data_IF_770842014342
#
_entry.id   IF_770842014342
#
_cell.length_a   1.000
_cell.length_b   1.000
_cell.length_c   1.000
_cell.angle_alpha   90.00
_cell.angle_beta   90.00
_cell.angle_gamma   90.00
#
_symmetry.space_group_name_H-M   'P 1'
#
loop_
_entity.id
_entity.type
_entity.pdbx_description
1 polymer ?
#
# COMPACT_ATOMS: atom_id res chain seq x y z
N UNK A 1 12.92 1.56 -11.06
CA UNK A 1 11.76 2.76 -11.83
C UNK A 1 11.33 3.02 -10.18
N UNK A 2 11.65 4.51 -9.62
CA UNK A 2 11.69 5.49 -8.35
C UNK A 2 9.84 5.96 -8.38
N UNK A 3 9.56 5.18 -7.81
CA UNK A 3 8.13 5.20 -7.64
C UNK A 3 8.00 6.46 -6.34
N UNK A 4 6.54 7.51 -6.47
CA UNK A 4 6.55 8.15 -5.26
C UNK A 4 4.75 8.06 -4.80
N UNK A 5 5.53 8.50 -3.42
CA UNK A 5 4.08 8.08 -2.49
C UNK A 5 3.81 9.25 -1.70
N UNK A 6 2.33 9.48 -1.96
CA UNK A 6 1.76 10.58 -1.50
C UNK A 6 0.62 9.69 -0.37
N UNK A 7 1.13 10.90 0.97
CA UNK A 7 0.85 10.55 2.01
C UNK A 7 0.11 12.11 2.77
N UNK A 8 -1.00 11.52 3.54
CA UNK A 8 -1.71 12.81 4.03
C UNK A 8 -1.54 12.56 6.26
N UNK A 9 -1.27 13.84 6.33
CA UNK A 9 -0.94 14.06 7.82
C UNK A 9 -1.41 15.38 8.25
N UNK A 10 -1.38 15.53 9.60
CA UNK A 10 -1.94 17.24 10.13
C UNK A 10 -1.10 18.40 8.94
N UNK A 11 0.00 18.17 8.12
CA UNK A 11 0.30 19.59 7.56
C UNK A 11 0.34 19.09 5.88
N UNK A 12 -1.10 18.35 5.78
CA UNK A 12 -1.49 18.46 4.41
C UNK A 12 -0.80 17.13 3.86
N UNK A 13 -1.41 16.87 2.34
CA UNK A 13 -0.53 15.67 1.52
C UNK A 13 0.44 16.06 1.17
N UNK A 14 1.66 15.27 1.50
CA UNK A 14 2.78 15.62 1.13
C UNK A 14 3.37 14.46 -0.22
N UNK A 15 4.52 14.77 -0.97
CA UNK A 15 5.09 14.22 -1.51
C UNK A 15 6.22 13.46 -1.73
N UNK A 16 6.44 11.91 -1.66
CA UNK A 16 8.00 11.61 -1.31
C UNK A 16 8.19 10.41 -2.23
N UNK A 17 9.69 10.67 -2.76
CA UNK A 17 10.15 9.68 -3.54
C UNK A 17 11.27 8.57 -2.74
N UNK A 18 11.11 9.05 -1.36
CA UNK A 18 12.30 8.30 -0.77
C UNK A 18 11.46 8.43 0.91
N UNK A 19 12.14 7.61 2.06
CA UNK A 19 11.46 7.36 3.21
C UNK A 19 10.17 6.61 3.19
N UNK A 20 9.84 5.67 2.48
CA UNK A 20 9.21 4.41 2.11
C UNK A 20 9.38 3.15 1.74
N UNK A 21 11.02 2.96 2.29
CA UNK A 21 11.69 1.61 1.41
C UNK A 21 11.50 0.32 2.73
N UNK A 22 10.85 0.72 3.98
CA UNK A 22 10.22 -0.55 5.09
C UNK A 22 8.68 -0.61 4.88
N UNK A 23 8.22 0.00 4.00
CA UNK A 23 6.95 0.00 4.12
C UNK A 23 6.34 -1.52 3.03
N UNK A 24 4.86 -1.84 3.21
CA UNK A 24 4.16 -3.18 2.57
C UNK A 24 3.95 -2.52 1.38
N UNK A 25 4.05 -2.64 0.49
CA UNK A 25 3.11 -2.25 -0.97
C UNK A 25 1.91 -3.21 -1.10
N UNK A 26 0.74 -2.84 -0.91
CA UNK A 26 -0.08 -4.09 -1.22
C UNK A 26 -0.17 -3.20 -2.67
N UNK A 27 -0.46 -4.39 -3.72
CA UNK A 27 -1.10 -4.16 -5.16
C UNK A 27 -2.69 -3.58 -5.38
N UNK A 28 -3.24 -2.34 -5.92
CA UNK A 28 -4.62 -2.88 -5.60
C UNK A 28 -5.29 -2.97 -7.30
N UNK A 29 -4.16 -3.19 -7.76
CA UNK A 29 -4.44 -3.16 -9.48
C UNK A 29 -4.03 -4.18 -10.05
N UNK A 30 -4.49 -5.21 -10.99
CA UNK A 30 -4.33 -6.60 -11.61
C UNK A 30 -3.53 -5.47 -13.14
N UNK A 31 -2.49 -6.71 -13.41
CA UNK A 31 -1.82 -5.99 -14.20
C UNK A 31 -2.03 -5.96 -15.82
N UNK A 32 -3.44 -6.07 -15.83
CA UNK A 32 -4.23 -6.46 -17.24
C UNK A 32 -4.93 -5.27 -17.20
N UNK A 33 -4.88 -4.18 -16.14
CA UNK A 33 -5.98 -3.29 -16.16
C UNK A 33 -4.67 -2.04 -16.84
N UNK A 34 -4.35 -2.01 -17.72
CA UNK A 34 -3.19 -0.94 -18.39
C UNK A 34 -3.93 0.26 -18.42
N UNK A 35 -4.52 0.72 -18.87
CA UNK A 35 -5.67 2.17 -19.22
C UNK A 35 -5.21 2.60 -17.52
N UNK A 36 -5.95 2.38 -16.58
CA UNK A 36 -5.79 2.40 -15.29
C UNK A 36 -4.76 2.59 -14.89
N UNK A 37 -3.47 1.74 -15.06
CA UNK A 37 -2.59 2.19 -14.68
C UNK A 37 -1.57 3.25 -15.45
N UNK A 38 -1.95 4.07 -16.56
CA UNK A 38 -1.57 4.70 -17.23
C UNK A 38 -2.09 5.92 -17.03
N UNK A 39 -3.50 5.90 -16.07
CA UNK A 39 -4.03 7.18 -15.27
C UNK A 39 -3.87 7.60 -14.14
N UNK A 40 -3.18 6.36 -13.14
CA UNK A 40 -3.23 6.53 -12.22
C UNK A 40 -2.14 7.37 -11.07
N UNK A 41 -1.17 7.83 -11.89
CA UNK A 41 -0.53 8.95 -11.32
C UNK A 41 -1.35 10.25 -11.41
N UNK A 42 -1.83 10.43 -12.60
CA UNK A 42 -2.16 11.62 -12.95
C UNK A 42 -3.86 11.91 -11.96
N UNK A 43 -4.34 10.69 -11.69
CA UNK A 43 -5.79 10.70 -10.79
C UNK A 43 -5.18 10.97 -9.10
N UNK A 44 -4.28 10.54 -9.21
CA UNK A 44 -3.92 10.65 -7.95
C UNK A 44 -3.08 12.09 -7.21
N UNK A 45 -2.67 12.24 -8.51
CA UNK A 45 -1.82 13.62 -8.47
C UNK A 45 -3.20 15.06 -8.62
N UNK A 46 -3.99 14.67 -9.29
CA UNK A 46 -5.84 16.00 -9.28
C UNK A 46 -6.32 15.54 -7.93
N UNK A 47 -6.34 14.02 -7.47
CA UNK A 47 -7.13 14.08 -6.66
C UNK A 47 -6.02 14.68 -4.89
N UNK A 48 -4.64 14.69 -4.83
CA UNK A 48 -4.32 15.14 -3.73
C UNK A 48 -3.89 16.08 -3.47
N UNK A 49 -4.35 17.58 -5.04
CA UNK A 49 -4.73 19.30 -4.75
C UNK A 49 -6.07 19.26 -4.39
N UNK A 50 -7.34 18.49 -4.01
CA UNK A 50 -8.92 18.96 -3.29
C UNK A 50 -8.70 19.45 -2.41
N UNK A 51 -9.43 20.35 -1.81
CA UNK A 51 -9.93 20.92 -0.91
C UNK A 51 -9.59 20.15 0.44
N UNK A 52 -10.28 18.96 0.07
CA UNK A 52 -11.21 18.43 1.41
C UNK A 52 -9.78 17.27 2.15
N UNK A 53 -8.48 18.12 1.15
CA UNK A 53 -7.03 17.07 1.59
C UNK A 53 -6.40 18.38 2.40
N UNK A 54 -6.84 19.44 2.16
CA UNK A 54 -6.13 20.61 3.22
C UNK A 54 -5.58 20.41 4.41
N UNK A 55 -4.35 20.68 4.98
CA UNK A 55 -4.14 20.51 6.63
C UNK A 55 -5.52 21.32 7.30
N UNK A 56 -6.26 22.08 7.73
CA UNK A 56 -7.11 22.26 8.58
C UNK A 56 -7.53 21.24 8.26
N UNK A 57 -8.25 20.51 7.09
CA UNK A 57 -9.60 18.88 7.67
C UNK A 57 -9.31 18.20 8.11
N UNK A 58 -7.24 18.17 8.34
CA UNK A 58 -7.16 17.04 9.49
C UNK A 58 -8.34 16.48 10.59
N UNK A 59 -8.59 15.58 10.49
CA UNK A 59 -9.24 15.05 11.86
C UNK A 59 -8.65 13.17 12.18
N UNK A 60 -8.02 13.18 13.09
CA UNK A 60 -7.34 11.88 13.56
C UNK A 60 -8.02 10.79 13.68
N UNK A 61 -9.61 10.83 13.56
CA UNK A 61 -10.24 9.47 13.90
C UNK A 61 -11.43 9.82 12.68
N UNK A 62 -11.37 10.50 11.74
CA UNK A 62 -12.73 10.57 10.41
C UNK A 62 -12.01 11.07 9.84
N UNK A 63 -10.74 11.59 9.78
CA UNK A 63 -10.48 12.38 7.85
C UNK A 63 -8.97 12.32 8.16
N UNK A 64 -8.54 11.47 8.23
CA UNK A 64 -7.16 10.92 8.12
C UNK A 64 -6.17 10.29 7.07
N UNK A 65 -4.85 9.96 6.65
CA UNK A 65 -4.37 8.75 5.93
C UNK A 65 -5.25 7.73 5.65
N UNK A 66 -5.71 6.91 6.55
CA UNK A 66 -6.48 5.88 5.86
C UNK A 66 -7.85 6.10 5.69
N UNK A 67 -7.77 7.17 5.48
CA UNK A 67 -9.83 8.12 4.61
C UNK A 67 -8.96 8.98 3.55
N UNK A 68 -7.94 9.07 3.40
CA UNK A 68 -7.22 9.93 2.22
C UNK A 68 -7.10 8.42 1.16
N UNK A 69 -6.33 7.27 1.85
CA UNK A 69 -5.74 6.30 0.28
C UNK A 69 -7.43 5.01 0.53
N UNK A 70 -8.40 5.38 1.39
CA UNK A 70 -9.36 4.82 1.03
C UNK A 70 -10.66 5.81 -0.25
N UNK A 71 -10.70 7.27 0.37
CA UNK A 71 -11.33 8.08 -0.82
C UNK A 71 -10.58 7.66 -2.16
N UNK A 72 -9.63 7.66 -2.39
CA UNK A 72 -9.02 7.15 -3.57
C UNK A 72 -9.28 6.39 -4.15
N UNK A 73 -8.88 5.29 -3.30
CA UNK A 73 -9.37 4.06 -3.93
C UNK A 73 -10.87 3.81 -4.25
N UNK A 74 -11.72 4.24 -3.39
CA UNK A 74 -12.81 4.41 -3.47
C UNK A 74 -13.49 5.05 -5.26
N UNK A 75 -12.57 6.18 -5.22
CA UNK A 75 -12.91 7.10 -6.92
C UNK A 75 -12.56 6.78 -7.74
N UNK A 76 -11.40 5.68 -7.93
CA UNK A 76 -11.00 4.96 -9.06
C UNK A 76 -12.18 3.40 -9.29
N UNK A 77 -12.36 2.92 -8.26
CA UNK A 77 -13.82 2.31 -8.06
C UNK A 77 -14.85 2.69 -8.95
N UNK A 78 -15.05 3.58 -8.39
CA UNK A 78 -16.55 4.90 -8.93
C UNK A 78 -16.64 4.28 -10.50
N UNK A 79 -15.12 5.32 -10.90
CA UNK A 79 -14.44 5.65 -12.38
C UNK A 79 -14.66 3.64 -12.77
N UNK A 80 -14.63 2.87 -12.30
CA UNK A 80 -14.85 1.54 -13.12
C UNK A 80 -16.35 0.92 -13.28
N UNK A 81 -17.10 1.81 -12.40
CA UNK A 81 -18.70 1.08 -12.13
C UNK A 81 -18.79 0.36 -11.18
N UNK A 82 -17.53 0.05 -10.41
CA UNK A 82 -17.91 -0.67 -9.35
C UNK A 82 -18.31 0.18 -7.58
N UNK A 83 -18.98 -0.84 -7.00
CA UNK A 83 -19.24 -0.19 -5.58
C UNK A 83 -18.06 0.17 -4.65
N UNK A 84 -18.32 1.35 -4.08
CA UNK A 84 -17.46 2.22 -2.86
C UNK A 84 -16.98 1.18 -1.90
N UNK A 85 -15.51 0.74 -1.11
CA UNK A 85 -15.40 -0.41 -0.05
C UNK A 85 -16.08 1.01 1.18
N UNK A 86 -16.23 0.22 2.01
CA UNK A 86 -16.15 0.49 3.76
C UNK A 86 -14.90 0.41 4.30
N UNK A 87 -14.96 1.57 5.06
CA UNK A 87 -13.82 0.84 6.19
C UNK A 87 -12.96 -0.57 6.25
N UNK A 88 -14.28 -1.33 7.02
CA UNK A 88 -14.02 -2.53 7.15
C UNK A 88 -13.83 -3.61 6.17
N UNK A 89 -14.97 -3.41 4.91
CA UNK A 89 -14.24 -4.17 3.94
C UNK A 89 -12.70 -4.03 3.07
N UNK A 90 -12.34 -2.76 3.41
CA UNK A 90 -11.03 -2.52 2.70
C UNK A 90 -10.07 -2.54 3.91
N UNK A 91 -10.06 -3.10 4.87
CA UNK A 91 -9.02 -3.10 5.80
C UNK A 91 -9.58 -4.63 6.17
N UNK A 92 -10.39 -5.72 5.79
CA UNK A 92 -10.12 -7.21 5.64
C UNK A 92 -9.59 -7.24 4.46
N UNK A 93 -10.25 -7.20 3.35
CA UNK A 93 -9.80 -7.36 1.89
C UNK A 93 -7.86 -7.19 2.15
N UNK A 94 -7.54 -6.16 2.16
CA UNK A 94 -6.39 -5.41 1.63
C UNK A 94 -5.42 -5.72 2.67
N UNK A 95 -5.62 -5.05 3.64
CA UNK A 95 -4.70 -4.55 4.49
C UNK A 95 -4.52 -6.02 5.52
N UNK A 96 -5.71 -6.77 6.02
CA UNK A 96 -4.92 -7.97 7.27
C UNK A 96 -3.96 -8.72 6.52
N UNK A 97 -4.61 -8.79 5.86
CA UNK A 97 -3.81 -10.55 4.87
C UNK A 97 -2.47 -9.44 4.99
N UNK A 98 -1.76 -8.62 4.60
CA UNK A 98 -0.75 -8.29 4.33
C UNK A 98 0.02 -8.21 6.01
N UNK A 99 -0.77 -7.42 6.42
CA UNK A 99 -0.26 -7.39 8.20
C UNK A 99 -0.11 -8.83 8.72
N UNK A 100 -0.86 -9.50 8.54
CA UNK A 100 -0.64 -10.96 8.84
C UNK A 100 0.69 -11.45 8.34
N UNK A 101 1.18 -11.09 7.36
CA UNK A 101 2.06 -11.93 6.57
C UNK A 101 3.42 -10.98 7.48
N UNK A 102 3.47 -9.82 6.96
CA UNK A 102 4.77 -9.12 7.81
C UNK A 102 4.51 -9.65 8.97
N UNK A 103 3.96 -9.80 9.88
CA UNK A 103 3.50 -10.43 11.75
C UNK A 103 4.54 -11.14 11.58
N UNK A 104 4.63 -12.33 10.87
CA UNK A 104 5.30 -13.67 10.54
C UNK A 104 6.48 -13.76 10.27
N UNK A 105 6.42 -12.91 9.47
CA UNK A 105 8.13 -12.53 8.80
C UNK A 105 8.94 -11.50 9.81
N UNK A 106 8.17 -10.77 10.64
CA UNK A 106 9.11 -9.72 11.42
C UNK A 106 9.23 -10.79 12.99
N UNK A 107 8.27 -11.42 13.16
CA UNK A 107 8.67 -12.80 14.21
C UNK A 107 10.21 -13.62 14.10
N UNK A 108 9.65 -14.00 12.35
CA UNK A 108 10.62 -15.28 11.84
C UNK A 108 12.63 -14.60 12.34
N UNK A 109 12.06 -13.00 11.42
CA UNK A 109 13.72 -12.35 11.17
C UNK A 109 14.01 -12.05 12.28
N UNK A 110 13.11 -11.79 13.68
CA UNK A 110 13.37 -11.13 15.06
C UNK A 110 14.35 -12.96 15.68
N UNK A 111 13.82 -14.16 15.47
CA UNK A 111 14.28 -15.24 15.84
C UNK A 111 15.36 -15.76 15.38
N UNK A 112 15.77 -15.04 13.78
CA UNK A 112 16.97 -15.55 13.40
C UNK A 112 17.95 -15.06 13.74
N UNK A 113 17.72 -13.47 13.93
CA UNK A 113 18.59 -12.31 14.19
C UNK A 113 19.84 -12.77 15.67
N UNK A 114 18.91 -13.80 16.67
CA UNK A 114 19.19 -14.08 17.96
C UNK A 114 19.53 -15.20 17.99
N UNK A 115 19.87 -16.18 17.23
CA UNK A 115 20.19 -16.86 16.55
C UNK A 115 21.11 -17.89 15.55
N UNK A 116 22.47 -17.80 15.98
CA UNK A 116 23.46 -18.03 14.72
C UNK A 116 23.11 -19.84 13.66
N UNK A 117 22.62 -18.88 13.05
CA UNK A 117 21.82 -20.00 11.98
C UNK A 117 22.45 -19.69 10.36
N UNK A 118 23.01 -20.44 9.56
CA UNK A 118 23.66 -20.71 8.25
C UNK A 118 22.26 -21.69 7.45
N UNK A 119 22.37 -20.32 6.25
CA UNK A 119 21.09 -21.12 5.17
C UNK A 119 22.14 -21.88 4.34
N UNK A 120 22.06 -22.67 4.44
CA UNK A 120 22.27 -23.81 3.29
C UNK A 120 21.45 -24.16 2.03
N UNK A 121 22.46 -23.61 1.04
CA UNK A 121 21.59 -23.59 -0.92
C UNK A 121 21.55 -25.39 -0.28
N UNK A 122 19.99 -25.26 -1.01
CA UNK A 122 19.40 -26.70 -1.59
C UNK A 122 20.51 -27.00 -3.23
N UNK A 123 20.83 -28.38 -2.72
CA UNK A 123 21.80 -28.90 -4.28
C UNK A 123 20.45 -29.12 -4.82
N UNK A 124 20.69 -28.56 -5.91
CA UNK A 124 20.02 -28.93 -7.41
C UNK A 124 19.91 -30.26 -7.54
N UNK A 125 18.48 -30.88 -7.21
CA UNK A 125 18.27 -32.25 -7.36
C UNK A 125 18.97 -32.58 -8.96
N UNK A 126 20.11 -32.96 -9.48
CA UNK A 126 20.67 -33.57 -10.58
C UNK A 126 19.52 -34.35 -11.07
N UNK A 127 18.32 -34.21 -12.40
CA UNK A 127 17.00 -34.92 -12.77
C UNK A 127 18.64 -36.13 -13.47
N UNK A 128 18.46 -36.82 -12.53
CA UNK A 128 18.97 -37.95 -13.49
C UNK A 128 18.12 -38.72 -14.35
N UNK A 129 18.65 -39.23 -15.52
CA UNK A 129 17.80 -39.07 -16.82
C UNK A 129 17.07 -40.45 -16.98
#
# INVERSE_FOLDING_TARGET
FAGVVYDYDQEGVHRAGSGWEQCISIPLVQPDMWELLQQWDNLLEEFSLEEAWLPHRYQEQQHNCFTFALAFVNRVRQGQGQEPLSKAQFTESFLLPHTREASRYLTLHQQLAHRDIYIVPLAEQEQEQ
#
